data_IF_315369646881
#
_entry.id   IF_315369646881
#
_cell.length_a   1.000
_cell.length_b   1.000
_cell.length_c   1.000
_cell.angle_alpha   90.00
_cell.angle_beta   90.00
_cell.angle_gamma   90.00
#
_symmetry.space_group_name_H-M   'P 1'
#
loop_
_entity.id
_entity.type
_entity.pdbx_description
1 polymer ?
#
# COMPACT_ATOMS: atom_id res chain seq x y z
N UNK A 1 8.87 -5.67 8.97
CA UNK A 1 7.45 -4.52 9.62
C UNK A 1 6.79 -4.73 8.12
N UNK A 2 5.38 -4.96 7.97
CA UNK A 2 5.03 -4.80 7.14
C UNK A 2 3.69 -4.26 7.48
N UNK A 3 3.40 -2.67 6.71
CA UNK A 3 2.33 -1.77 6.95
C UNK A 3 1.04 -2.31 5.77
N UNK A 4 -0.60 -2.56 6.44
CA UNK A 4 -1.34 -3.00 5.21
C UNK A 4 -2.35 -1.91 5.33
N UNK A 5 -2.44 -1.37 4.56
CA UNK A 5 -3.20 -0.31 3.92
C UNK A 5 -4.56 -0.41 3.71
N UNK A 6 -5.71 -0.80 3.51
CA UNK A 6 -6.79 -1.25 2.73
C UNK A 6 -7.60 -0.23 2.01
N UNK A 7 -7.40 0.55 2.34
CA UNK A 7 -8.25 2.35 2.22
C UNK A 7 -8.87 2.46 3.58
N UNK A 8 -9.61 3.85 3.45
CA UNK A 8 -10.06 4.77 4.17
C UNK A 8 -11.83 4.85 4.18
N UNK A 9 -12.08 4.29 2.59
CA UNK A 9 -13.55 4.02 2.78
C UNK A 9 -13.97 2.21 2.86
N UNK A 10 -15.17 2.46 2.88
CA UNK A 10 -15.93 1.33 3.54
C UNK A 10 -15.83 0.27 2.21
N UNK A 11 -16.23 0.62 1.09
CA UNK A 11 -16.02 -0.18 -0.06
C UNK A 11 -14.78 -1.09 -0.39
N UNK A 12 -12.89 0.02 -0.17
CA UNK A 12 -11.92 -0.30 -0.49
C UNK A 12 -11.58 -1.31 0.56
N UNK A 13 -12.10 -0.93 2.18
CA UNK A 13 -11.98 -1.81 3.17
C UNK A 13 -12.05 -3.69 3.01
N UNK A 14 -13.65 -3.36 2.49
CA UNK A 14 -14.64 -4.94 1.73
C UNK A 14 -14.07 -5.50 0.70
N UNK A 15 -13.21 -5.09 -0.54
CA UNK A 15 -12.54 -5.63 -1.77
C UNK A 15 -11.07 -5.68 -1.26
N UNK A 16 -9.98 -5.04 -0.53
CA UNK A 16 -8.89 -5.35 -0.75
C UNK A 16 -8.18 -6.29 0.84
N UNK A 17 -8.76 -6.17 1.87
CA UNK A 17 -8.61 -6.69 3.43
C UNK A 17 -8.35 -8.03 2.89
N UNK A 18 -9.30 -8.65 2.41
CA UNK A 18 -9.06 -10.26 2.20
C UNK A 18 -7.73 -10.87 1.31
N UNK A 19 -7.78 -9.93 0.20
CA UNK A 19 -6.16 -10.03 -0.38
C UNK A 19 -5.41 -9.72 0.43
N UNK A 20 -4.83 -8.65 0.98
CA UNK A 20 -3.94 -7.92 1.74
C UNK A 20 -3.22 -9.24 2.73
N UNK A 21 -4.51 -9.60 3.60
CA UNK A 21 -4.07 -10.47 4.75
C UNK A 21 -3.82 -11.85 4.10
N UNK A 22 -4.29 -12.16 2.98
CA UNK A 22 -3.66 -13.53 2.67
C UNK A 22 -2.20 -13.18 1.95
N UNK A 23 -1.59 -12.02 1.63
CA UNK A 23 -0.46 -12.03 1.04
C UNK A 23 0.04 -12.13 2.39
N UNK A 24 -0.47 -11.40 3.87
CA UNK A 24 0.54 -11.19 4.81
C UNK A 24 0.50 -12.79 5.26
N UNK A 25 -0.03 -13.58 5.27
CA UNK A 25 0.21 -15.17 5.33
C UNK A 25 0.90 -15.65 4.11
N UNK A 26 1.22 -15.52 2.83
CA UNK A 26 2.03 -16.13 2.29
C UNK A 26 3.63 -15.50 2.84
N UNK A 27 3.40 -14.26 2.70
CA UNK A 27 4.86 -13.79 3.06
C UNK A 27 5.49 -14.09 5.01
N UNK A 28 4.42 -14.11 5.48
CA UNK A 28 4.79 -14.96 6.59
C UNK A 28 5.58 -16.44 6.67
N UNK A 29 4.87 -17.45 5.60
CA UNK A 29 5.81 -18.42 5.62
C UNK A 29 7.49 -18.21 5.08
N UNK A 30 7.77 -17.23 4.58
CA UNK A 30 8.84 -16.82 4.18
C UNK A 30 9.95 -16.05 5.31
N UNK A 31 9.05 -15.31 6.03
CA UNK A 31 9.31 -14.27 6.93
C UNK A 31 8.77 -14.42 8.36
N UNK A 32 9.00 -15.85 9.38
CA UNK A 32 8.04 -16.13 10.31
C UNK A 32 8.13 -15.36 11.29
N UNK A 33 8.66 -14.26 11.87
CA UNK A 33 8.79 -13.04 12.29
C UNK A 33 8.14 -11.55 12.01
N UNK A 34 7.62 -11.86 10.60
CA UNK A 34 6.79 -10.47 10.00
C UNK A 34 5.99 -9.84 11.08
N UNK A 35 6.03 -8.76 11.40
CA UNK A 35 5.35 -8.18 12.31
C UNK A 35 4.35 -6.82 10.95
N UNK A 36 2.63 -7.22 11.29
CA UNK A 36 1.82 -6.44 10.28
C UNK A 36 1.04 -5.86 10.89
N UNK A 37 1.35 -4.51 10.57
CA UNK A 37 0.49 -3.02 11.16
C UNK A 37 -0.56 -2.97 10.11
N UNK A 38 -1.88 -2.80 10.87
CA UNK A 38 -2.68 -1.96 10.19
C UNK A 38 -3.52 -1.12 10.59
N UNK A 39 -3.29 0.40 10.20
CA UNK A 39 -3.31 1.32 10.73
C UNK A 39 -5.26 1.79 10.08
N UNK A 40 -6.26 2.07 10.55
CA UNK A 40 -7.58 1.68 10.49
C UNK A 40 -8.27 3.49 11.01
N UNK A 41 -8.67 4.18 9.94
CA UNK A 41 -8.80 5.37 10.19
C UNK A 41 -10.17 5.83 11.02
N UNK A 42 -10.70 4.50 11.40
CA UNK A 42 -11.96 4.97 12.79
C UNK A 42 -12.79 3.77 12.92
N UNK A 43 -13.14 3.52 14.36
CA UNK A 43 -13.93 2.09 14.73
C UNK A 43 -14.56 1.72 13.64
N UNK A 44 -15.48 1.90 12.96
CA UNK A 44 -16.48 1.57 11.99
C UNK A 44 -15.59 0.47 10.96
N UNK A 45 -14.42 0.86 10.27
CA UNK A 45 -13.49 0.51 9.50
C UNK A 45 -12.44 -0.42 10.20
N UNK A 46 -12.28 -0.50 11.56
CA UNK A 46 -11.70 -1.91 12.73
C UNK A 46 -12.98 -2.88 12.64
N UNK A 47 -13.62 -2.31 12.71
CA UNK A 47 -14.63 -3.53 12.94
C UNK A 47 -15.28 -4.20 11.66
N UNK A 48 -15.25 -3.58 10.80
CA UNK A 48 -15.32 -4.01 9.46
C UNK A 48 -14.32 -5.05 8.79
N UNK A 49 -12.89 -4.44 9.05
CA UNK A 49 -11.72 -5.24 9.15
C UNK A 49 -11.12 -6.48 9.86
N UNK A 50 -11.46 -6.59 11.10
CA UNK A 50 -11.95 -7.53 12.25
C UNK A 50 -12.59 -8.48 11.57
N UNK A 51 -14.15 -8.35 11.15
CA UNK A 51 -15.03 -9.18 10.59
C UNK A 51 -14.39 -9.91 9.52
N UNK A 52 -13.75 -9.50 8.61
CA UNK A 52 -13.19 -9.94 7.55
C UNK A 52 -11.73 -10.83 8.04
N UNK A 53 -10.89 -10.15 8.56
CA UNK A 53 -10.00 -11.30 8.91
C UNK A 53 -9.96 -12.58 9.74
N UNK A 54 -11.31 -12.36 11.12
CA UNK A 54 -11.84 -13.40 11.41
C UNK A 54 -12.56 -14.44 10.46
N UNK A 55 -12.90 -14.12 9.67
CA UNK A 55 -13.48 -14.95 8.21
C UNK A 55 -12.08 -15.49 7.05
N UNK A 56 -11.15 -14.38 6.86
CA UNK A 56 -9.88 -14.61 5.84
C UNK A 56 -8.49 -15.78 6.64
N UNK A 57 -8.39 -15.05 7.58
CA UNK A 57 -7.03 -15.19 7.95
C UNK A 57 -7.32 -15.31 9.53
N UNK A 58 -8.09 -16.02 10.20
CA UNK A 58 -8.55 -16.32 11.85
C UNK A 58 -6.96 -15.93 12.38
N UNK A 59 -5.97 -16.93 12.18
CA UNK A 59 -4.58 -17.20 12.96
C UNK A 59 -3.52 -16.19 12.72
N UNK A 60 -3.68 -15.50 11.89
CA UNK A 60 -2.70 -14.40 11.41
C UNK A 60 -2.95 -13.14 12.59
N UNK A 61 -2.04 -12.70 12.83
CA UNK A 61 -1.63 -11.84 13.90
C UNK A 61 -1.14 -10.75 13.62
N UNK A 62 -1.89 -10.05 13.81
CA UNK A 62 -1.97 -8.37 13.31
C UNK A 62 -2.08 -7.34 14.34
N UNK A 63 -1.19 -6.26 14.13
CA UNK A 63 -1.58 -5.25 15.13
C UNK A 63 -2.20 -4.07 14.61
N UNK A 64 -3.23 -3.80 14.89
CA UNK A 64 -4.64 -2.48 14.78
C UNK A 64 -4.24 -1.69 15.26
N UNK A 65 -4.19 -0.44 14.98
CA UNK A 65 -3.61 0.65 15.04
C UNK A 65 -4.84 1.76 14.97
N UNK A 66 -5.42 2.68 15.96
CA UNK A 66 -6.40 3.91 15.54
C UNK A 66 -5.74 4.70 14.95
N UNK A 67 -6.03 4.92 13.34
CA UNK A 67 -5.11 6.15 12.99
C UNK A 67 -3.71 5.90 12.38
N UNK A 68 -3.30 6.84 12.93
CA UNK A 68 -1.40 6.66 12.88
C UNK A 68 -0.64 6.07 11.85
N UNK A 69 -1.67 6.03 11.00
CA UNK A 69 -1.14 5.39 9.39
C UNK A 69 0.13 6.08 9.08
N UNK A 70 0.96 7.20 9.16
CA UNK A 70 2.08 7.75 9.22
C UNK A 70 2.89 6.86 10.22
N UNK A 71 2.95 6.66 11.07
CA UNK A 71 3.52 5.62 11.99
C UNK A 71 3.88 4.22 11.67
N UNK A 72 3.08 3.83 11.11
CA UNK A 72 3.05 2.81 10.71
C UNK A 72 4.07 2.52 9.73
N UNK A 73 3.39 2.96 8.87
CA UNK A 73 4.57 3.70 7.60
C UNK A 73 5.96 4.21 7.70
N UNK A 74 5.73 4.71 8.94
CA UNK A 74 7.39 4.58 9.49
C UNK A 74 8.22 3.72 9.84
N UNK A 75 7.69 3.10 10.85
CA UNK A 75 7.93 2.04 11.02
C UNK A 75 8.05 0.44 10.56
N UNK A 76 7.46 0.69 9.58
CA UNK A 76 7.26 -0.81 8.43
C UNK A 76 8.66 -0.74 7.30
N UNK A 77 9.17 -1.85 7.16
CA UNK A 77 10.26 -2.24 6.37
C UNK A 77 9.65 -1.83 4.80
N UNK A 78 8.00 -2.48 4.72
CA UNK A 78 7.52 -2.22 3.12
C UNK A 78 5.79 -2.15 3.31
N UNK A 79 5.08 -1.42 2.77
CA UNK A 79 3.76 -1.37 2.99
C UNK A 79 2.94 -1.87 2.19
N UNK A 80 2.26 -2.69 1.90
CA UNK A 80 0.75 -2.57 0.78
C UNK A 80 -0.67 -2.08 1.22
N UNK A 81 -0.63 -1.23 0.17
CA UNK A 81 -1.69 0.05 0.49
C UNK A 81 -2.56 0.14 -1.00
N UNK A 82 -3.53 0.19 -0.53
CA UNK A 82 -4.78 1.22 -1.50
C UNK A 82 -4.04 2.22 -2.77
N UNK A 83 -4.43 2.66 -3.75
CA UNK A 83 -4.60 3.89 -4.45
C UNK A 83 -5.19 4.81 -3.78
N UNK A 84 -4.47 6.02 -3.74
CA UNK A 84 -5.08 7.22 -3.29
C UNK A 84 -3.63 8.27 -2.75
N UNK A 85 -4.22 9.09 -1.64
CA UNK A 85 -3.27 10.01 -1.40
C UNK A 85 -2.34 9.41 0.25
N UNK A 86 -2.71 7.58 0.80
CA UNK A 86 -1.97 7.26 1.05
C UNK A 86 0.14 6.56 0.60
N UNK A 87 -0.22 6.64 -0.67
CA UNK A 87 0.64 6.20 -1.81
C UNK A 87 1.75 7.50 -1.45
N UNK A 88 1.13 8.72 -1.59
CA UNK A 88 2.49 9.86 -1.71
C UNK A 88 2.50 10.04 0.14
N UNK A 89 1.79 10.12 1.18
CA UNK A 89 2.19 9.94 2.37
C UNK A 89 2.92 8.71 2.57
N UNK A 90 3.06 8.02 1.70
CA UNK A 90 4.00 6.54 2.27
C UNK A 90 5.12 6.94 1.43
N UNK A 91 5.48 7.64 0.14
CA UNK A 91 6.15 8.22 -0.57
C UNK A 91 6.95 8.68 0.63
N UNK A 92 6.23 9.97 1.35
CA UNK A 92 7.50 11.21 2.10
C UNK A 92 7.69 10.30 3.57
N UNK A 93 7.20 9.34 4.01
CA UNK A 93 7.98 9.15 4.98
C UNK A 93 8.47 7.99 4.75
N UNK A 94 8.60 7.52 3.41
CA UNK A 94 10.21 6.95 2.94
C UNK A 94 9.95 5.66 2.85
N UNK A 95 8.90 4.96 3.17
CA UNK A 95 8.67 3.59 3.42
C UNK A 95 8.22 2.90 1.90
N UNK A 96 9.17 1.38 1.32
CA UNK A 96 8.59 0.69 0.16
C UNK A 96 7.58 0.53 0.06
N UNK A 97 6.56 0.32 -1.18
CA UNK A 97 5.36 0.25 -1.22
C UNK A 97 5.58 -0.59 -2.38
N UNK A 98 4.25 -1.82 -2.55
CA UNK A 98 3.46 -1.68 -3.71
C UNK A 98 1.94 -1.44 -3.12
N UNK A 99 1.59 -1.14 -4.56
CA UNK A 99 0.02 -0.59 -4.60
C UNK A 99 -1.16 -1.95 -5.12
N UNK A 100 -1.87 -2.15 -4.52
CA UNK A 100 -2.95 -2.84 -4.82
C UNK A 100 -4.30 -2.05 -4.77
N UNK A 101 -4.97 -2.52 -5.73
CA UNK A 101 -6.26 -1.72 -5.98
C UNK A 101 -7.08 -2.48 -6.90
N UNK A 102 -8.56 -2.45 -6.63
CA UNK A 102 -9.71 -2.86 -7.20
C UNK A 102 -10.70 -1.88 -7.03
N UNK A 103 -11.65 -1.89 -8.29
CA UNK A 103 -12.71 -1.04 -7.72
C UNK A 103 -13.99 -1.97 -8.95
N UNK A 104 -14.90 -1.33 -8.80
CA UNK A 104 -16.24 -2.07 -9.52
C UNK A 104 -15.93 -2.26 -11.14
N UNK A 105 -16.19 -3.17 -12.28
CA UNK A 105 -15.58 -3.72 -13.30
C UNK A 105 -16.01 -2.06 -14.20
N UNK A 106 -17.48 -1.82 -14.14
CA UNK A 106 -17.93 -0.41 -14.70
C UNK A 106 -16.92 0.93 -14.48
N UNK A 107 -16.66 1.12 -13.52
CA UNK A 107 -15.77 2.21 -13.07
C UNK A 107 -14.77 2.18 -13.23
N UNK A 108 -13.72 0.76 -13.69
CA UNK A 108 -12.44 0.87 -13.98
C UNK A 108 -12.36 0.53 -15.57
N UNK A 109 -13.64 0.55 -16.55
CA UNK A 109 -13.75 0.80 -17.90
C UNK A 109 -13.92 1.89 -17.89
N UNK A 110 -14.67 2.59 -17.50
CA UNK A 110 -15.22 4.31 -17.34
C UNK A 110 -13.43 4.76 -17.26
N UNK A 111 -13.02 4.66 -16.01
CA UNK A 111 -11.80 5.52 -15.78
C UNK A 111 -10.61 5.49 -16.69
N UNK A 112 -10.45 4.04 -17.43
CA UNK A 112 -9.34 3.28 -17.99
C UNK A 112 -9.84 4.80 -19.32
N UNK A 113 -11.13 4.90 -19.52
CA UNK A 113 -11.46 5.37 -21.43
C UNK A 113 -11.16 6.90 -20.97
N UNK A 114 -11.29 7.86 -19.89
CA UNK A 114 -11.28 9.29 -19.43
C UNK A 114 -9.59 9.82 -19.11
N UNK A 115 -8.86 8.38 -18.43
CA UNK A 115 -7.61 8.73 -17.84
C UNK A 115 -6.70 8.03 -19.10
N UNK A 116 -5.84 9.07 -19.45
CA UNK A 116 -4.71 8.84 -20.38
C UNK A 116 -3.68 8.18 -19.93
N UNK A 117 -3.19 8.29 -18.53
CA UNK A 117 -2.11 7.89 -17.90
C UNK A 117 -1.88 6.42 -17.29
N UNK A 118 -0.84 5.59 -17.65
CA UNK A 118 -0.44 4.36 -17.35
C UNK A 118 -0.09 4.22 -16.09
N UNK A 119 -0.31 5.03 -15.28
CA UNK A 119 0.22 4.94 -13.75
C UNK A 119 -1.41 5.44 -12.77
N UNK A 120 -1.56 4.68 -11.88
CA UNK A 120 -3.01 5.23 -10.68
C UNK A 120 -2.11 5.93 -9.09
N UNK A 121 -0.91 5.59 -8.93
CA UNK A 121 -0.74 6.34 -7.72
C UNK A 121 0.53 7.21 -8.10
N UNK A 122 0.47 8.03 -6.56
CA UNK A 122 0.76 9.51 -7.15
C UNK A 122 2.36 9.37 -7.24
N UNK A 123 3.26 8.46 -6.63
CA UNK A 123 4.49 8.03 -6.66
C UNK A 123 4.87 8.21 -8.37
N UNK A 124 4.29 7.50 -9.11
CA UNK A 124 4.62 6.93 -10.81
C UNK A 124 4.49 7.96 -11.28
N UNK A 125 3.16 8.73 -10.95
CA UNK A 125 2.75 10.22 -11.75
C UNK A 125 3.76 10.96 -11.56
N UNK A 126 4.29 11.00 -10.54
CA UNK A 126 5.67 12.50 -9.85
C UNK A 126 6.41 11.86 -10.64
N UNK A 127 6.96 10.69 -10.48
CA UNK A 127 8.01 9.83 -11.12
C UNK A 127 8.06 10.07 -13.04
N UNK A 128 6.99 10.08 -13.58
CA UNK A 128 6.79 9.79 -15.29
C UNK A 128 7.37 8.47 -15.44
N UNK A 129 7.41 7.46 -14.23
CA UNK A 129 8.15 6.01 -14.64
C UNK A 129 7.45 5.32 -13.59
N UNK A 130 7.75 3.79 -13.74
CA UNK A 130 6.87 2.70 -12.84
C UNK A 130 7.92 2.80 -11.75
N UNK A 131 7.52 3.66 -10.66
CA UNK A 131 8.71 3.27 -9.52
C UNK A 131 7.84 2.55 -8.56
N UNK A 132 6.56 2.71 -8.37
CA UNK A 132 6.46 1.89 -7.31
C UNK A 132 5.32 0.46 -8.13
N UNK A 133 5.37 -0.65 -8.11
CA UNK A 133 4.59 -1.86 -8.76
C UNK A 133 3.21 -1.29 -8.20
N UNK A 134 2.15 -1.53 -9.29
CA UNK A 134 1.11 -1.64 -9.41
C UNK A 134 0.29 -2.59 -9.71
N UNK A 135 -0.50 -3.15 -8.65
CA UNK A 135 -1.15 -4.66 -9.34
C UNK A 135 -2.89 -4.37 -9.33
N UNK A 136 -3.15 -3.99 -10.29
CA UNK A 136 -4.54 -3.63 -10.46
C UNK A 136 -5.80 -4.64 -10.58
N UNK A 137 -6.83 -4.49 -10.40
CA UNK A 137 -7.94 -5.50 -10.31
C UNK A 137 -7.45 -7.33 -10.77
N UNK A 138 -7.05 -7.44 -11.93
CA UNK A 138 -7.14 -9.43 -11.85
C UNK A 138 -5.69 -9.06 -11.83
N UNK A 139 -4.58 -8.05 -11.34
CA UNK A 139 -3.41 -8.48 -11.10
C UNK A 139 -3.42 -8.78 -9.56
N UNK A 140 -4.28 -7.97 -8.89
CA UNK A 140 -4.14 -7.56 -7.02
C UNK A 140 -4.67 -8.90 -6.61
N UNK A 141 -3.84 -9.33 -7.03
CA UNK A 141 -3.91 -11.18 -6.17
C UNK A 141 -2.47 -11.40 -5.16
N UNK A 142 -3.12 -11.86 -4.03
CA UNK A 142 -2.31 -12.11 -2.75
C UNK A 142 -1.07 -12.86 -3.37
N UNK A 143 -1.08 -13.57 -4.30
CA UNK A 143 0.67 -14.49 -4.88
C UNK A 143 1.45 -13.02 -5.37
N UNK A 144 0.60 -12.37 -6.35
CA UNK A 144 1.88 -11.41 -7.19
C UNK A 144 1.78 -10.16 -5.99
N UNK A 145 0.67 -10.11 -5.05
CA UNK A 145 1.53 -8.48 -4.20
C UNK A 145 2.69 -8.98 -3.22
N UNK A 146 2.42 -10.61 -2.59
CA UNK A 146 3.84 -11.35 -1.94
C UNK A 146 4.45 -11.31 -2.81
N UNK A 147 4.89 -11.49 -4.30
CA UNK A 147 6.06 -11.54 -5.26
C UNK A 147 7.04 -10.60 -5.48
N UNK A 148 5.72 -9.09 -5.12
CA UNK A 148 5.73 -7.57 -5.36
C UNK A 148 7.03 -7.26 -3.92
N UNK A 149 6.45 -7.88 -2.95
CA UNK A 149 6.56 -7.13 -1.74
C UNK A 149 8.22 -8.07 -1.15
N UNK A 150 8.45 -9.39 -1.55
CA UNK A 150 9.31 -9.80 -1.31
C UNK A 150 10.55 -8.83 -1.09
N UNK A 151 10.99 -7.97 -2.39
CA UNK A 151 12.37 -7.71 -2.66
C UNK A 151 12.16 -6.52 -1.93
N UNK A 152 11.42 -5.92 -1.17
CA UNK A 152 11.51 -4.75 -0.42
C UNK A 152 11.61 -5.37 1.19
N UNK A 153 11.01 -6.43 1.15
CA UNK A 153 11.29 -6.96 2.98
C UNK A 153 12.65 -7.91 3.40
N UNK A 154 13.30 -7.66 2.01
CA UNK A 154 14.72 -8.35 2.12
C UNK A 154 15.47 -8.06 2.34
N UNK A 155 15.47 -6.28 2.67
CA UNK A 155 16.73 -5.22 2.97
C UNK A 155 17.70 -4.86 1.72
N UNK A 156 16.91 -5.13 0.53
CA UNK A 156 18.15 -5.50 -0.84
C UNK A 156 18.14 -3.82 -1.33
N UNK A 157 19.01 -4.22 -2.42
CA UNK A 157 18.87 -2.99 -3.82
C UNK A 157 17.54 -2.13 -3.94
N UNK A 158 16.55 -3.22 -4.09
CA UNK A 158 15.37 -2.53 -4.54
C UNK A 158 15.07 -1.63 -3.74
N UNK A 159 14.66 -2.31 -2.38
CA UNK A 159 14.33 -1.16 -1.14
C UNK A 159 15.07 0.12 -0.67
N UNK A 160 16.44 -0.14 -1.07
CA UNK A 160 17.15 1.22 -1.11
C UNK A 160 17.23 1.87 -1.96
N UNK A 161 17.04 1.42 -3.47
CA UNK A 161 16.52 2.43 -4.44
C UNK A 161 15.86 2.95 -4.56
N UNK A 162 14.65 2.80 -4.10
CA UNK A 162 13.19 3.39 -3.76
C UNK A 162 13.13 3.90 -2.64
N UNK A 163 13.94 3.98 -1.87
CA UNK A 163 14.06 5.14 -0.27
C UNK A 163 14.75 6.16 -1.13
N UNK A 164 16.05 6.01 -1.90
CA UNK A 164 16.82 7.25 -2.16
C UNK A 164 15.80 8.15 -3.32
N UNK A 165 14.90 7.15 -4.43
CA UNK A 165 14.36 8.36 -5.35
C UNK A 165 13.36 8.49 -4.30
N UNK A 166 12.72 7.97 -3.46
CA UNK A 166 11.42 9.04 -2.53
C UNK A 166 11.99 10.00 -2.30
N UNK A 167 13.26 10.02 -1.45
CA UNK A 167 13.77 11.29 -0.89
C UNK A 167 14.36 12.67 -1.94
N UNK A 168 15.02 11.81 -3.09
CA UNK A 168 15.04 13.20 -4.28
C UNK A 168 13.45 13.27 -4.70
N UNK A 169 12.20 12.85 -5.23
CA UNK A 169 10.82 13.97 -4.97
C UNK A 169 10.14 14.64 -3.82
N UNK A 170 10.54 14.04 -2.96
CA UNK A 170 10.60 14.45 -1.86
C UNK A 170 11.09 16.40 -1.98
N UNK A 171 12.05 15.97 -1.71
CA UNK A 171 13.04 17.32 -2.21
C UNK A 171 12.42 18.37 -3.26
N UNK A 172 12.48 17.72 -4.44
CA UNK A 172 11.84 18.63 -5.74
C UNK A 172 10.41 18.88 -5.10
N UNK A 173 9.52 18.40 -4.69
CA UNK A 173 8.35 19.15 -4.53
C UNK A 173 8.34 20.06 -3.14
N UNK A 174 9.17 19.70 -2.17
CA UNK A 174 9.04 21.02 -1.26
C UNK A 174 9.77 22.32 -1.53
N UNK A 175 10.41 21.69 -2.57
CA UNK A 175 11.59 23.14 -3.41
C UNK A 175 10.14 23.93 -3.65
N UNK A 176 9.55 23.63 -5.17
CA UNK A 176 8.25 24.47 -5.43
C UNK A 176 6.73 24.59 -4.58
N UNK A 177 6.94 24.65 -3.66
CA UNK A 177 6.00 24.79 -2.71
C UNK A 177 6.14 26.11 -1.91
N UNK A 178 7.60 26.14 -1.56
CA UNK A 178 8.23 27.30 -0.98
C UNK A 178 8.31 28.57 -1.56
N UNK A 179 8.88 28.17 -3.23
CA UNK A 179 8.84 28.88 -3.72
C UNK A 179 7.63 30.03 -4.70
N UNK A 180 6.19 30.00 -4.32
CA UNK A 180 5.45 30.28 -4.81
C UNK A 180 4.35 30.78 -3.68
N UNK A 181 4.79 30.17 -2.42
CA UNK A 181 3.67 31.10 -1.08
C UNK A 181 4.64 32.88 -1.23
#
# INVERSE_FOLDING_TARGET
CLALLPGSRGAEVEMLSADFLKTAQILRKDYPDLQVLVPLVNARRREQFERIKAETAPDLTVHLLDGQARDAMIASDAALLASGTAALECMLAKCPMVVGYRMKPFTFWLAKRLVKTDYVSLPNLLAGRELVKELLQDECQPALLADALRPLLADGKTSHDMHDTFRALHQQIRCNADEQA
#
